data_IF_817143304647
#
_entry.id   IF_817143304647
#
_cell.length_a   1.000
_cell.length_b   1.000
_cell.length_c   1.000
_cell.angle_alpha   90.00
_cell.angle_beta   90.00
_cell.angle_gamma   90.00
#
_symmetry.space_group_name_H-M   'P 1'
#
loop_
_entity.id
_entity.type
_entity.pdbx_description
1 polymer ?
#
# COMPACT_ATOMS: atom_id res chain seq x y z
N UNK A 1 -3.46 -25.89 -26.45
CA UNK A 1 -4.50 -24.33 -26.58
C UNK A 1 -4.48 -23.74 -24.83
N UNK A 2 -3.95 -22.88 -24.05
CA UNK A 2 -4.72 -23.05 -23.09
C UNK A 2 -5.20 -21.10 -23.23
N UNK A 3 -6.43 -21.60 -23.29
CA UNK A 3 -7.51 -20.48 -23.27
C UNK A 3 -7.56 -19.72 -22.12
N UNK A 4 -6.62 -18.48 -21.80
CA UNK A 4 -6.96 -17.62 -20.75
C UNK A 4 -7.91 -16.77 -21.05
N UNK A 5 -9.20 -17.13 -20.04
CA UNK A 5 -10.00 -16.41 -19.61
C UNK A 5 -9.86 -15.30 -19.03
N UNK A 6 -9.60 -14.12 -19.43
CA UNK A 6 -9.71 -13.06 -19.71
C UNK A 6 -10.77 -12.12 -18.82
N UNK A 7 -10.84 -12.58 -17.32
CA UNK A 7 -12.03 -12.26 -16.26
C UNK A 7 -12.02 -10.27 -16.38
N UNK A 8 -12.62 -10.12 -17.39
CA UNK A 8 -12.92 -8.68 -17.78
C UNK A 8 -14.11 -8.39 -16.63
N UNK A 9 -13.40 -7.98 -15.40
CA UNK A 9 -14.22 -6.89 -14.31
C UNK A 9 -14.66 -5.97 -14.76
N UNK A 10 -15.74 -6.02 -15.85
CA UNK A 10 -16.69 -4.83 -15.71
C UNK A 10 -17.43 -4.80 -14.97
N UNK A 11 -17.20 -3.07 -13.97
CA UNK A 11 -18.20 -2.80 -13.15
C UNK A 11 -19.64 -3.48 -13.80
N UNK A 12 -20.70 -4.22 -12.87
CA UNK A 12 -21.80 -4.16 -13.70
C UNK A 12 -22.85 -3.29 -13.46
N UNK A 13 -23.31 -2.64 -14.51
CA UNK A 13 -23.87 -1.24 -15.29
C UNK A 13 -25.42 -1.18 -14.10
N UNK A 14 -25.38 -2.62 -13.67
CA UNK A 14 -27.15 -2.45 -13.05
C UNK A 14 -26.67 -1.67 -11.92
N UNK A 15 -25.63 -1.63 -11.00
CA UNK A 15 -25.51 -0.82 -10.09
C UNK A 15 -25.71 0.30 -10.00
N UNK A 16 -26.13 1.41 -11.54
CA UNK A 16 -26.38 2.78 -11.73
C UNK A 16 -27.75 2.81 -12.02
N UNK A 17 -28.73 1.47 -12.35
CA UNK A 17 -30.13 1.86 -12.55
C UNK A 17 -30.91 2.36 -11.04
N UNK A 18 -32.21 2.99 -11.57
CA UNK A 18 -32.79 2.61 -10.88
C UNK A 18 -32.96 3.28 -9.49
N UNK A 19 -31.78 4.36 -9.12
CA UNK A 19 -31.66 4.82 -7.93
C UNK A 19 -32.46 6.16 -7.79
N UNK A 20 -32.49 6.62 -6.42
CA UNK A 20 -33.79 7.88 -6.17
C UNK A 20 -32.70 8.94 -6.44
N UNK A 21 -31.66 8.54 -6.79
CA UNK A 21 -30.53 9.92 -6.58
C UNK A 21 -29.87 9.74 -8.34
N UNK A 22 -29.01 10.81 -8.35
CA UNK A 22 -28.07 10.64 -9.61
C UNK A 22 -26.51 10.33 -9.10
N UNK A 23 -26.00 9.01 -9.23
CA UNK A 23 -25.04 8.26 -9.11
C UNK A 23 -24.11 8.72 -10.24
N UNK A 24 -22.57 9.68 -10.20
CA UNK A 24 -21.65 9.40 -11.04
C UNK A 24 -21.48 8.52 -11.47
N UNK A 25 -21.11 7.54 -12.87
CA UNK A 25 -19.97 6.77 -13.17
C UNK A 25 -18.81 6.82 -12.68
N UNK A 26 -18.17 5.84 -12.25
CA UNK A 26 -16.88 5.98 -11.87
C UNK A 26 -15.80 5.09 -13.16
N UNK A 27 -15.59 5.59 -13.61
CA UNK A 27 -14.35 4.79 -14.93
C UNK A 27 -13.27 3.79 -13.90
N UNK A 28 -13.31 2.56 -14.43
CA UNK A 28 -12.49 2.20 -13.86
C UNK A 28 -10.70 2.23 -14.97
N UNK A 29 -9.78 2.17 -14.12
CA UNK A 29 -8.29 3.01 -14.35
C UNK A 29 -7.99 1.33 -15.13
N UNK A 30 -7.70 2.22 -16.47
CA UNK A 30 -6.44 1.66 -17.59
C UNK A 30 -4.98 2.07 -17.60
N UNK A 31 -4.45 0.82 -18.25
CA UNK A 31 -2.95 0.56 -18.05
C UNK A 31 -2.39 0.14 -19.39
N UNK A 32 -1.00 0.65 -19.55
CA UNK A 32 -0.53 0.38 -20.67
C UNK A 32 0.02 -1.62 -20.78
N UNK A 33 0.37 -1.85 -21.31
CA UNK A 33 0.20 -3.13 -21.67
C UNK A 33 2.27 -3.13 -21.24
N UNK A 34 2.47 -2.81 -20.22
CA UNK A 34 3.53 -2.64 -19.48
C UNK A 34 3.81 -3.32 -18.59
N UNK A 35 4.67 -4.41 -18.42
CA UNK A 35 4.51 -5.16 -16.94
C UNK A 35 6.11 -5.59 -16.70
N UNK A 36 6.70 -4.90 -15.17
CA UNK A 36 7.96 -5.14 -14.21
C UNK A 36 7.95 -6.29 -13.15
N UNK A 37 8.88 -6.64 -12.75
CA UNK A 37 8.63 -7.72 -11.34
C UNK A 37 9.74 -6.58 -10.64
N UNK A 38 8.90 -6.61 -9.19
CA UNK A 38 9.89 -6.24 -8.22
C UNK A 38 11.04 -7.04 -8.34
N UNK A 39 11.17 -8.68 -8.92
CA UNK A 39 12.66 -8.52 -8.71
C UNK A 39 13.63 -8.62 -9.44
N UNK A 40 13.41 -7.64 -10.44
CA UNK A 40 14.01 -6.84 -11.54
C UNK A 40 14.95 -5.52 -11.22
N UNK A 41 14.14 -5.40 -10.03
CA UNK A 41 14.58 -4.31 -8.91
C UNK A 41 15.69 -4.56 -7.44
N UNK A 42 15.92 -5.95 -7.57
CA UNK A 42 16.68 -6.86 -6.41
C UNK A 42 15.94 -7.14 -5.05
N UNK A 43 14.27 -6.81 -5.12
CA UNK A 43 13.57 -7.45 -4.55
C UNK A 43 13.94 -9.04 -3.99
N UNK A 44 13.58 -9.22 -2.61
CA UNK A 44 13.86 -10.74 -2.02
C UNK A 44 12.88 -10.91 -1.12
N UNK A 45 12.25 -12.13 -1.59
CA UNK A 45 10.93 -12.80 -0.81
C UNK A 45 11.42 -13.52 0.90
N UNK A 46 12.26 -13.07 1.16
CA UNK A 46 13.09 -13.86 2.56
C UNK A 46 12.43 -13.52 3.14
N UNK A 47 11.46 -12.26 4.10
CA UNK A 47 10.73 -11.94 4.64
C UNK A 47 11.78 -11.00 5.97
N UNK A 48 12.87 -10.77 5.45
CA UNK A 48 14.08 -9.99 6.22
C UNK A 48 14.84 -8.76 5.68
N UNK A 49 14.62 -8.69 4.48
CA UNK A 49 15.46 -8.10 3.14
C UNK A 49 14.24 -6.99 3.24
N UNK A 50 14.29 -5.82 3.40
CA UNK A 50 13.40 -4.81 3.26
C UNK A 50 13.60 -3.97 1.77
N UNK A 51 12.56 -4.24 1.57
CA UNK A 51 12.03 -4.47 -0.12
C UNK A 51 11.45 -2.87 -0.64
N UNK A 52 11.54 -1.77 -0.01
CA UNK A 52 10.83 -0.77 0.12
C UNK A 52 11.80 -0.05 -1.35
N UNK A 53 12.86 0.11 -1.18
CA UNK A 53 13.78 0.60 -2.39
C UNK A 53 13.26 0.40 -3.77
N UNK A 54 13.32 -1.23 -3.69
CA UNK A 54 13.14 -2.10 -5.19
C UNK A 54 11.93 -1.92 -5.36
N UNK A 55 11.00 -2.02 -4.46
CA UNK A 55 9.10 -1.46 -4.57
C UNK A 55 9.31 -0.57 -5.31
N UNK A 56 9.22 0.77 -4.85
CA UNK A 56 9.47 2.01 -5.33
C UNK A 56 10.14 2.62 -6.87
N UNK A 57 11.09 1.83 -6.75
CA UNK A 57 11.86 2.14 -7.93
C UNK A 57 11.50 1.39 -9.11
N UNK A 58 10.77 0.38 -8.94
CA UNK A 58 9.98 -0.38 -10.00
C UNK A 58 8.73 0.21 -10.26
N UNK A 59 7.89 1.19 -9.58
CA UNK A 59 7.01 2.21 -9.68
C UNK A 59 7.52 3.03 -10.40
N UNK A 60 8.89 3.85 -10.04
CA UNK A 60 9.21 5.11 -10.87
C UNK A 60 9.54 4.62 -12.05
N UNK A 61 10.22 3.47 -12.56
CA UNK A 61 10.42 2.71 -13.93
C UNK A 61 8.98 2.99 -14.48
N UNK A 62 8.18 1.99 -13.90
CA UNK A 62 6.61 2.24 -15.07
C UNK A 62 6.07 3.24 -14.89
N UNK A 63 6.00 4.10 -14.14
CA UNK A 63 5.78 5.31 -14.43
C UNK A 63 6.16 6.37 -15.91
N UNK A 64 7.51 6.29 -15.20
CA UNK A 64 8.83 7.09 -16.24
C UNK A 64 8.27 6.70 -17.81
N UNK A 65 7.68 5.07 -17.97
CA UNK A 65 7.24 4.79 -19.11
C UNK A 65 5.58 4.37 -19.99
N UNK A 66 5.50 5.50 -18.71
CA UNK A 66 3.79 6.32 -19.28
C UNK A 66 3.12 5.55 -18.69
N UNK A 67 3.70 4.22 -18.03
CA UNK A 67 2.40 3.39 -16.95
C UNK A 67 2.45 2.06 -17.30
N UNK A 68 1.69 1.50 -16.43
CA UNK A 68 1.40 -0.31 -16.90
C UNK A 68 1.77 -0.95 -15.44
N UNK A 69 1.90 -1.78 -15.11
CA UNK A 69 1.87 -2.87 -14.21
C UNK A 69 2.98 -3.02 -13.56
N UNK A 70 3.40 -2.93 -12.24
CA UNK A 70 4.59 -3.19 -11.12
C UNK A 70 3.94 -4.92 -10.57
N UNK A 71 4.51 -6.18 -10.61
CA UNK A 71 4.53 -6.95 -10.29
C UNK A 71 4.86 -7.54 -8.94
N UNK A 72 4.39 -7.60 -7.52
CA UNK A 72 5.01 -8.47 -6.16
C UNK A 72 4.63 -9.53 -6.72
N UNK A 73 5.79 -11.08 -7.01
CA UNK A 73 5.06 -12.11 -6.91
C UNK A 73 4.88 -13.14 -6.05
N UNK A 74 4.41 -14.24 -5.86
CA UNK A 74 4.79 -14.90 -4.59
C UNK A 74 5.61 -14.86 -3.42
N UNK A 75 5.58 -14.86 -2.38
CA UNK A 75 6.63 -14.94 -1.39
C UNK A 75 6.32 -14.22 -0.39
N UNK A 76 7.40 -13.74 0.95
CA UNK A 76 6.99 -12.85 2.12
C UNK A 76 7.70 -11.97 1.39
N UNK A 77 7.26 -10.40 1.69
CA UNK A 77 8.24 -9.40 1.34
C UNK A 77 7.71 -8.61 2.54
N UNK A 78 9.03 -8.49 3.08
CA UNK A 78 9.07 -7.14 4.42
C UNK A 78 9.65 -6.11 3.55
N UNK A 79 8.45 -4.78 3.92
CA UNK A 79 8.44 -3.47 3.20
C UNK A 79 8.31 -2.36 4.26
N UNK A 80 9.11 -1.30 3.86
CA UNK A 80 8.28 0.12 4.20
C UNK A 80 7.61 0.56 3.36
N UNK A 81 7.50 2.32 3.37
CA UNK A 81 6.50 2.79 2.65
C UNK A 81 6.34 2.71 0.94
N UNK A 82 5.19 2.31 0.47
CA UNK A 82 5.39 2.58 -0.63
C UNK A 82 4.63 3.72 -1.63
N UNK A 83 5.00 4.44 -2.36
CA UNK A 83 4.28 5.63 -3.09
C UNK A 83 3.82 5.33 -4.25
N UNK A 84 2.53 5.19 -4.10
CA UNK A 84 1.96 5.33 -5.72
C UNK A 84 2.06 5.98 -6.65
N UNK A 85 2.87 6.29 -7.97
CA UNK A 85 3.03 7.21 -8.71
C UNK A 85 1.29 6.97 -9.71
N UNK A 86 1.45 7.62 -10.89
CA UNK A 86 0.40 8.43 -11.83
C UNK A 86 0.47 6.67 -12.58
N UNK A 87 -0.56 6.43 -13.31
CA UNK A 87 -0.64 5.15 -14.32
C UNK A 87 0.06 4.31 -14.00
N UNK A 88 -0.32 3.65 -12.66
CA UNK A 88 1.04 2.54 -12.23
C UNK A 88 -0.26 1.57 -11.23
N UNK A 89 -0.57 0.03 -11.75
CA UNK A 89 -1.37 -0.81 -11.18
C UNK A 89 -0.22 -1.89 -10.65
N UNK A 90 0.10 -1.62 -9.00
CA UNK A 90 0.55 -2.59 -8.29
C UNK A 90 -0.06 -3.55 -8.31
N UNK A 91 0.11 -4.86 -8.67
CA UNK A 91 -0.41 -6.09 -8.80
C UNK A 91 0.24 -7.02 -7.85
N UNK A 92 -0.33 -7.64 -6.73
CA UNK A 92 0.14 -8.97 -6.07
C UNK A 92 -0.21 -10.28 -6.52
N UNK A 93 0.35 -11.03 -6.95
CA UNK A 93 0.21 -12.16 -7.50
C UNK A 93 -0.08 -13.36 -6.51
N UNK A 94 -1.10 -14.42 -6.37
CA UNK A 94 -1.56 -15.07 -5.41
C UNK A 94 -0.64 -15.83 -4.52
N UNK A 95 -0.57 -15.94 -2.92
CA UNK A 95 0.15 -15.84 -2.12
C UNK A 95 1.74 -14.95 -1.85
N UNK A 96 1.48 -13.78 -2.67
CA UNK A 96 1.84 -13.04 -2.06
C UNK A 96 1.66 -12.03 -0.85
N UNK A 97 2.17 -12.15 0.11
CA UNK A 97 2.65 -11.91 1.21
C UNK A 97 3.27 -10.21 1.15
N UNK A 98 2.79 -9.25 1.92
CA UNK A 98 3.94 -8.19 1.92
C UNK A 98 3.64 -7.13 3.29
N UNK A 99 4.53 -7.60 3.79
CA UNK A 99 4.34 -7.30 5.45
C UNK A 99 5.21 -5.83 5.40
N UNK A 100 4.62 -4.70 5.97
CA UNK A 100 4.87 -3.40 6.32
C UNK A 100 5.83 -3.61 7.40
N UNK A 101 7.14 -3.41 7.67
CA UNK A 101 8.22 -2.95 8.66
C UNK A 101 7.60 -2.20 9.84
N UNK A 102 8.11 -2.43 11.38
CA UNK A 102 7.06 -1.65 12.73
C UNK A 102 8.24 -1.57 13.28
N UNK A 103 9.64 -0.98 11.99
CA UNK A 103 10.51 -0.25 12.25
C UNK A 103 10.31 1.56 11.80
N UNK A 104 9.58 2.19 13.06
CA UNK A 104 9.51 3.47 12.83
C UNK A 104 10.26 4.60 12.38
N UNK A 105 11.56 4.39 12.01
CA UNK A 105 12.49 4.84 11.43
C UNK A 105 12.55 4.84 9.99
N UNK A 106 11.63 3.94 9.45
CA UNK A 106 11.77 3.37 8.24
C UNK A 106 10.51 4.06 7.57
N UNK A 107 9.73 5.11 8.45
CA UNK A 107 8.96 6.09 7.49
C UNK A 107 9.31 7.19 8.25
N UNK A 108 9.46 8.38 7.23
CA UNK A 108 9.62 9.86 7.05
C UNK A 108 8.72 10.63 7.85
N UNK A 109 8.89 11.14 8.82
CA UNK A 109 7.80 12.35 9.12
C UNK A 109 7.50 13.14 8.14
N UNK A 110 6.21 12.96 7.36
CA UNK A 110 5.99 14.30 6.53
C UNK A 110 4.58 15.36 7.12
N UNK A 111 4.78 16.90 6.55
CA UNK A 111 3.53 17.25 6.54
C UNK A 111 2.47 17.55 6.19
N UNK A 112 1.14 17.25 6.95
CA UNK A 112 0.48 17.24 6.77
C UNK A 112 -1.29 17.42 7.19
N UNK A 113 -2.10 17.29 7.01
CA UNK A 113 -3.49 17.69 7.95
C UNK A 113 -4.26 16.73 8.66
N UNK A 114 -4.81 16.56 9.44
CA UNK A 114 -5.18 15.22 10.19
C UNK A 114 -6.21 16.13 11.62
N UNK A 115 -8.09 15.84 10.66
CA UNK A 115 -8.80 16.41 11.30
C UNK A 115 -9.06 18.01 11.01
N UNK A 116 -8.30 18.44 10.20
CA UNK A 116 -8.39 19.60 9.75
C UNK A 116 -7.12 20.72 9.96
N UNK A 117 -6.63 19.78 10.98
CA UNK A 117 -5.21 20.49 12.00
C UNK A 117 -3.85 20.45 10.98
N UNK A 118 -2.84 20.88 10.66
CA UNK A 118 -1.38 21.27 10.08
C UNK A 118 -1.06 20.30 11.60
N UNK A 119 -0.07 19.25 11.18
CA UNK A 119 0.37 18.85 11.80
C UNK A 119 1.97 17.54 10.87
N UNK A 120 2.71 17.13 12.09
CA UNK A 120 3.81 16.07 11.03
C UNK A 120 3.49 14.83 11.71
N UNK A 121 3.10 13.84 10.79
CA UNK A 121 2.90 12.14 10.72
C UNK A 121 4.01 11.29 9.93
N UNK A 122 4.46 10.47 10.28
CA UNK A 122 4.67 9.15 9.79
C UNK A 122 3.80 8.90 8.30
N UNK A 123 4.72 8.84 7.15
CA UNK A 123 4.21 8.57 5.67
C UNK A 123 3.35 7.47 5.81
N UNK A 124 2.24 6.65 5.72
CA UNK A 124 1.73 6.22 5.50
C UNK A 124 2.57 4.84 4.86
N UNK A 125 1.79 3.39 5.04
CA UNK A 125 2.39 2.64 5.00
C UNK A 125 2.27 2.17 3.09
N UNK A 126 0.98 2.73 2.42
CA UNK A 126 0.65 3.24 1.04
C UNK A 126 -0.03 4.77 1.08
N UNK A 127 0.57 5.21 0.11
CA UNK A 127 0.36 6.58 -0.18
C UNK A 127 0.38 6.93 -1.84
N UNK A 128 -0.43 7.85 -2.10
CA UNK A 128 -0.17 8.23 -2.88
C UNK A 128 -0.28 9.92 -2.97
N UNK A 129 0.40 10.99 -4.10
CA UNK A 129 -0.17 12.30 -3.64
C UNK A 129 0.08 12.88 -4.87
N UNK A 130 -1.12 13.75 -5.76
CA UNK A 130 -1.01 14.05 -6.69
C UNK A 130 -1.41 12.81 -7.76
N UNK A 131 -1.70 11.71 -7.47
CA UNK A 131 -1.62 11.07 -8.61
C UNK A 131 -2.64 10.30 -9.06
N UNK A 132 -2.97 9.96 -10.53
CA UNK A 132 -4.71 9.90 -10.97
C UNK A 132 -3.71 8.67 -11.87
N UNK A 133 -4.97 7.66 -11.75
CA UNK A 133 -5.16 6.45 -12.46
C UNK A 133 -4.42 5.68 -12.15
N UNK A 134 -4.21 4.79 -10.76
CA UNK A 134 -4.01 4.04 -9.69
C UNK A 134 -4.80 3.19 -9.30
N UNK A 135 -3.93 1.50 -9.31
CA UNK A 135 -4.76 0.47 -8.69
C UNK A 135 -3.50 0.01 -8.02
N UNK A 136 -4.44 -0.82 -6.93
CA UNK A 136 -3.98 -2.15 -6.17
C UNK A 136 -5.09 -3.23 -6.79
N UNK A 137 -4.28 -4.05 -7.62
CA UNK A 137 -4.85 -5.30 -7.82
C UNK A 137 -4.13 -6.72 -7.20
N UNK A 138 -4.94 -7.88 -7.78
CA UNK A 138 -4.66 -9.11 -7.33
C UNK A 138 -5.16 -9.60 -6.10
N UNK A 139 -4.36 -11.01 -5.73
CA UNK A 139 -5.03 -11.79 -4.36
C UNK A 139 -3.90 -12.04 -3.57
N UNK A 140 -2.74 -11.23 -3.44
CA UNK A 140 -1.58 -11.18 -2.43
C UNK A 140 -2.82 -10.33 -1.19
N UNK A 141 -2.20 -10.04 0.12
CA UNK A 141 -2.10 -10.10 1.45
C UNK A 141 -0.81 -8.54 1.19
N UNK A 142 -1.49 -7.40 2.13
CA UNK A 142 -0.92 -6.69 2.62
C UNK A 142 -1.44 -6.33 4.10
N UNK A 143 -0.20 -6.11 4.90
CA UNK A 143 0.11 -6.82 6.41
C UNK A 143 0.54 -5.63 6.67
N UNK A 144 -0.22 -4.48 7.25
CA UNK A 144 0.11 -2.82 8.05
C UNK A 144 1.34 -2.95 9.52
N UNK A 145 1.15 -4.27 9.90
CA UNK A 145 1.55 -4.65 11.26
C UNK A 145 1.32 -3.68 12.41
N UNK A 146 -0.37 -3.48 12.16
CA UNK A 146 -1.20 -2.88 12.95
C UNK A 146 -0.98 -2.23 14.21
N UNK A 147 -0.60 -3.60 14.75
CA UNK A 147 -0.57 -3.76 16.21
C UNK A 147 0.59 -2.72 17.18
N UNK A 148 1.33 -2.71 15.96
CA UNK A 148 2.90 -1.90 16.74
C UNK A 148 2.63 -0.73 16.65
N UNK A 149 1.46 0.09 15.60
CA UNK A 149 0.93 1.57 15.76
C UNK A 149 0.09 1.97 16.55
N UNK A 150 -0.46 1.07 17.10
CA UNK A 150 -1.89 1.33 18.17
C UNK A 150 -1.45 2.59 19.73
N UNK A 151 -1.80 3.30 19.41
CA UNK A 151 -1.50 3.86 20.94
C UNK A 151 -1.67 3.21 22.38
N UNK A 152 -1.47 2.88 23.19
CA UNK A 152 -2.04 2.27 24.19
C UNK A 152 -2.28 3.37 25.18
N UNK A 153 -3.67 2.76 25.52
CA UNK A 153 -4.58 3.67 26.53
C UNK A 153 -4.17 3.25 28.03
N UNK A 154 -3.73 4.58 28.65
CA UNK A 154 -3.27 4.42 30.19
C UNK A 154 -4.41 3.10 31.17
N UNK A 155 -5.59 3.55 30.81
CA UNK A 155 -6.54 2.72 31.60
C UNK A 155 -6.88 1.27 30.82
N UNK A 156 -6.22 0.94 30.20
CA UNK A 156 -6.00 -0.78 29.86
C UNK A 156 -4.61 -1.32 30.50
N UNK A 157 -3.74 -0.59 31.49
CA UNK A 157 -2.59 -0.72 32.17
C UNK A 157 -2.41 -0.66 33.50
N UNK A 158 -2.43 -1.59 34.02
CA UNK A 158 -1.77 -1.02 35.80
C UNK A 158 -0.73 0.12 35.62
N UNK A 159 -0.59 0.55 37.01
CA UNK A 159 0.29 1.52 36.97
C UNK A 159 1.69 1.32 36.83
N UNK A 160 2.11 -0.03 37.22
CA UNK A 160 3.42 -0.16 37.17
C UNK A 160 3.54 -0.28 35.52
N UNK A 161 2.54 -1.24 34.92
CA UNK A 161 2.90 -0.84 33.61
C UNK A 161 2.97 0.18 32.39
N UNK A 162 2.18 1.22 33.13
CA UNK A 162 2.46 2.52 32.45
C UNK A 162 3.84 2.97 32.52
N UNK A 163 3.61 3.06 33.60
CA UNK A 163 5.31 3.88 34.39
C UNK A 163 6.30 3.06 33.69
N UNK A 164 6.62 1.77 33.22
CA UNK A 164 7.56 0.97 32.28
C UNK A 164 7.77 1.52 31.34
N UNK A 165 6.36 1.58 30.45
CA UNK A 165 6.21 2.08 29.33
C UNK A 165 6.48 3.25 29.11
N UNK A 166 6.20 4.17 29.96
CA UNK A 166 6.63 5.54 29.74
C UNK A 166 8.45 5.81 29.75
N UNK A 167 8.89 4.96 30.77
CA UNK A 167 10.33 5.09 30.66
C UNK A 167 11.24 4.68 29.93
N UNK A 168 10.42 3.72 28.82
CA UNK A 168 11.09 2.73 27.31
C UNK A 168 10.87 3.83 26.76
N UNK A 169 10.62 5.16 26.99
CA UNK A 169 10.51 6.32 26.11
C UNK A 169 9.00 6.79 25.27
N UNK A 170 8.06 6.05 25.83
CA UNK A 170 6.86 6.69 25.37
C UNK A 170 6.37 7.95 25.46
N UNK A 171 5.76 8.09 24.66
CA UNK A 171 4.83 9.88 24.63
C UNK A 171 3.80 9.74 25.26
N UNK A 172 3.74 10.49 26.30
CA UNK A 172 2.36 10.84 27.13
C UNK A 172 1.81 12.39 26.35
#
# INVERSE_FOLDING_TARGET
>A
YAVHAQCKNSIDENIYKELPFNLPKVEQPSFPDYTVSILQFGAKSDGTTLNTKAINDAIKAVNAKGGGKVVIPEGLWLTGPIELLSNVNLHTEKNALVVFTDDFNAYPILETSFEGLNTRRCQSPISARNAENIAITGYGVFDGSGDSWRPVKKSKLTAGQWDALVKSGGVV
#
